data_IF_806009309047
#
_entry.id   IF_806009309047
#
_cell.length_a   1.000
_cell.length_b   1.000
_cell.length_c   1.000
_cell.angle_alpha   90.00
_cell.angle_beta   90.00
_cell.angle_gamma   90.00
#
_symmetry.space_group_name_H-M   'P 1'
#
loop_
_entity.id
_entity.type
_entity.pdbx_description
1 polymer ?
#
# COMPACT_ATOMS: atom_id res chain seq x y z
N UNK A 1 16.48 -70.49 47.28
CA UNK A 1 16.62 -69.24 47.88
C UNK A 1 16.16 -68.63 46.60
N UNK A 2 14.81 -68.07 46.21
CA UNK A 2 14.15 -66.49 46.87
C UNK A 2 15.29 -65.06 46.72
N UNK A 3 15.24 -64.09 45.51
CA UNK A 3 14.15 -63.24 45.69
C UNK A 3 14.43 -62.39 44.30
N UNK A 4 13.22 -62.12 43.65
CA UNK A 4 12.81 -60.87 43.10
C UNK A 4 12.76 -59.89 42.36
N UNK A 5 12.14 -60.11 41.19
CA UNK A 5 12.05 -58.79 40.30
C UNK A 5 12.28 -57.56 41.24
N UNK A 6 12.97 -56.43 40.59
CA UNK A 6 12.16 -54.95 40.73
C UNK A 6 12.59 -54.28 39.42
N UNK A 7 11.31 -53.93 38.48
CA UNK A 7 10.77 -52.95 37.79
C UNK A 7 11.21 -51.67 37.81
N UNK A 8 11.76 -50.96 37.49
CA UNK A 8 11.70 -49.13 37.66
C UNK A 8 11.89 -48.55 36.36
N UNK A 9 10.75 -48.13 36.11
CA UNK A 9 10.76 -47.49 35.11
C UNK A 9 10.79 -46.23 35.20
N UNK A 10 11.62 -45.81 34.53
CA UNK A 10 12.08 -44.06 34.36
C UNK A 10 10.36 -43.66 33.54
N UNK A 11 10.11 -42.36 34.53
CA UNK A 11 9.24 -41.48 33.95
C UNK A 11 9.92 -40.48 33.08
N UNK A 12 9.71 -40.69 31.63
CA UNK A 12 9.91 -39.98 30.56
C UNK A 12 8.88 -38.20 30.96
N UNK A 13 9.52 -37.51 31.53
CA UNK A 13 8.52 -36.36 32.01
C UNK A 13 9.04 -35.13 30.58
N UNK A 14 7.78 -35.60 29.76
CA UNK A 14 7.81 -34.38 28.65
C UNK A 14 7.13 -32.84 29.13
N UNK A 15 8.19 -32.31 29.07
CA UNK A 15 7.59 -30.60 29.25
C UNK A 15 7.19 -29.94 28.33
N UNK A 16 5.92 -30.14 28.35
CA UNK A 16 5.17 -29.22 27.41
C UNK A 16 5.06 -27.35 27.73
N UNK A 17 6.29 -26.81 27.61
CA UNK A 17 6.24 -25.65 27.42
C UNK A 17 4.97 -25.48 26.46
N UNK A 18 4.25 -24.52 27.25
CA UNK A 18 3.17 -23.91 26.82
C UNK A 18 2.83 -22.73 26.22
N UNK A 19 2.89 -22.54 24.58
CA UNK A 19 3.02 -21.30 23.43
C UNK A 19 2.02 -21.03 23.84
N UNK A 20 1.08 -20.38 24.59
CA UNK A 20 -0.06 -20.29 24.94
C UNK A 20 -0.74 -18.56 24.83
N UNK A 21 0.34 -17.82 24.32
CA UNK A 21 0.39 -16.25 24.14
C UNK A 21 -0.27 -15.60 23.06
N UNK A 22 -0.19 -16.43 21.55
CA UNK A 22 -0.15 -15.37 20.57
C UNK A 22 -1.63 -15.74 19.84
N UNK A 23 -2.54 -17.10 20.03
CA UNK A 23 -3.59 -17.06 19.14
C UNK A 23 -5.06 -16.42 19.30
N UNK A 24 -5.17 -15.47 20.86
CA UNK A 24 -6.08 -15.01 20.44
C UNK A 24 -6.29 -13.38 20.30
N UNK A 25 -4.88 -13.29 20.10
CA UNK A 25 -4.19 -11.57 19.70
C UNK A 25 -4.67 -12.02 18.21
N UNK A 26 -3.75 -13.01 17.70
CA UNK A 26 -3.61 -12.82 16.13
C UNK A 26 -4.49 -13.09 15.53
N UNK A 27 -6.20 -13.78 16.38
CA UNK A 27 -7.32 -13.84 15.58
C UNK A 27 -8.55 -12.58 15.90
N UNK A 28 -8.00 -11.80 17.08
CA UNK A 28 -8.87 -10.58 17.08
C UNK A 28 -7.91 -9.17 16.25
N UNK A 29 -6.86 -9.60 15.83
CA UNK A 29 -6.35 -8.46 14.89
C UNK A 29 -6.86 -8.32 13.54
N UNK A 30 -7.03 -10.32 13.10
CA UNK A 30 -7.10 -10.54 12.00
C UNK A 30 -8.69 -9.93 11.51
N UNK A 31 -9.79 -10.22 13.24
CA UNK A 31 -10.87 -9.57 12.70
C UNK A 31 -11.05 -8.25 12.31
N UNK A 32 -10.27 -7.61 13.27
CA UNK A 32 -10.42 -6.09 13.10
C UNK A 32 -9.75 -5.56 11.28
N UNK A 33 -8.58 -6.28 11.42
CA UNK A 33 -8.57 -6.25 10.20
C UNK A 33 -9.51 -6.04 8.49
N UNK A 34 -9.90 -7.97 9.33
CA UNK A 34 -10.87 -7.98 7.60
C UNK A 34 -12.14 -7.25 7.98
N UNK A 35 -12.66 -6.20 8.75
CA UNK A 35 -13.52 -5.73 9.34
C UNK A 35 -13.26 -4.22 8.69
N UNK A 36 -12.50 -3.69 8.92
CA UNK A 36 -11.63 -2.38 8.30
C UNK A 36 -11.84 -2.42 6.30
N UNK A 37 -11.15 -3.66 5.91
CA UNK A 37 -10.77 -4.43 4.55
C UNK A 37 -12.20 -4.34 4.14
N UNK A 38 -13.09 -4.49 5.03
CA UNK A 38 -14.85 -5.10 4.47
C UNK A 38 -15.46 -3.82 4.61
N UNK A 39 -15.42 -2.83 4.93
CA UNK A 39 -15.91 -1.49 5.34
C UNK A 39 -16.01 -0.80 3.91
N UNK A 40 -17.86 -0.42 3.89
CA UNK A 40 -18.34 0.17 3.38
C UNK A 40 -18.33 1.76 2.73
N UNK A 41 -17.70 2.19 4.02
CA UNK A 41 -17.23 3.74 4.15
C UNK A 41 -15.53 3.45 3.52
N UNK A 42 -15.09 4.95 3.95
CA UNK A 42 -13.68 5.42 3.76
C UNK A 42 -12.74 4.93 4.55
N UNK A 43 -11.75 4.23 4.99
CA UNK A 43 -11.12 3.80 6.38
C UNK A 43 -9.88 4.83 6.21
N UNK A 44 -9.70 5.53 7.46
CA UNK A 44 -8.57 6.23 7.17
C UNK A 44 -7.32 6.18 7.61
N UNK A 45 -6.37 6.57 7.31
CA UNK A 45 -4.68 6.51 7.82
C UNK A 45 -4.60 6.16 8.80
N UNK A 46 -5.67 7.41 9.98
CA UNK A 46 -5.89 7.39 11.24
C UNK A 46 -6.27 5.66 12.03
N UNK A 47 -6.75 4.99 11.34
CA UNK A 47 -7.54 3.90 11.91
C UNK A 47 -6.56 2.92 11.18
N UNK A 48 -6.23 2.57 9.94
CA UNK A 48 -5.32 1.88 9.98
C UNK A 48 -3.79 1.93 10.96
N UNK A 49 -3.59 2.99 11.20
CA UNK A 49 -2.24 3.34 12.14
C UNK A 49 -2.59 2.68 13.80
N UNK A 50 -3.86 3.02 13.93
CA UNK A 50 -4.37 2.39 15.29
C UNK A 50 -4.59 0.94 15.32
N UNK A 51 -4.92 0.00 13.94
CA UNK A 51 -4.67 -1.49 14.21
C UNK A 51 -3.08 -1.96 14.35
N UNK A 52 -1.85 -0.79 13.95
CA UNK A 52 -0.57 -1.12 14.10
C UNK A 52 0.46 -2.20 13.30
N UNK A 53 1.50 -1.99 13.28
CA UNK A 53 2.26 -2.74 11.67
C UNK A 53 2.32 -4.54 12.07
N UNK A 54 1.28 -4.94 12.93
CA UNK A 54 1.48 -5.88 13.30
C UNK A 54 0.51 -6.51 12.13
N UNK A 55 -0.75 -5.90 11.44
CA UNK A 55 -1.44 -5.93 10.86
C UNK A 55 -1.11 -6.57 9.21
N UNK A 56 0.31 -6.12 9.14
CA UNK A 56 1.20 -6.11 7.65
C UNK A 56 1.00 -6.99 6.83
N UNK A 57 1.29 -8.33 8.00
CA UNK A 57 1.03 -9.59 7.32
C UNK A 57 0.17 -10.23 6.37
N UNK A 58 -0.68 -9.80 6.97
CA UNK A 58 -2.95 -9.92 6.83
C UNK A 58 -3.29 -8.70 5.40
N UNK A 59 -3.05 -7.88 5.86
CA UNK A 59 -2.50 -6.53 4.57
C UNK A 59 -2.11 -7.02 3.47
N UNK A 60 -0.55 -7.92 3.46
CA UNK A 60 0.36 -8.15 2.18
C UNK A 60 -0.46 -9.42 2.25
N UNK A 61 -0.99 -10.78 2.64
CA UNK A 61 -1.81 -11.61 2.36
C UNK A 61 -3.25 -11.51 1.04
N UNK A 62 -3.77 -10.23 1.75
CA UNK A 62 -4.62 -9.88 1.06
C UNK A 62 -4.67 -8.96 -0.55
N UNK A 63 -3.33 -8.12 -0.62
CA UNK A 63 -3.13 -7.21 -1.70
C UNK A 63 -2.37 -8.33 -3.01
N UNK A 64 -1.87 -9.67 -2.56
CA UNK A 64 -0.97 -10.49 -3.16
C UNK A 64 -2.29 -11.24 -3.46
N UNK A 65 -3.44 -11.43 -3.29
CA UNK A 65 -4.45 -12.76 -3.20
C UNK A 65 -5.40 -12.44 -5.00
N UNK A 66 -4.85 -13.03 -5.69
CA UNK A 66 -5.39 -13.24 -7.09
C UNK A 66 -6.99 -13.25 -7.21
N UNK A 67 -7.40 -13.84 -5.92
CA UNK A 67 -8.65 -14.02 -5.76
C UNK A 67 -9.65 -13.12 -4.87
N UNK A 68 -8.96 -12.41 -4.37
CA UNK A 68 -9.62 -11.13 -3.89
C UNK A 68 -9.85 -9.81 -4.86
N UNK A 69 -11.50 -9.36 -4.51
CA UNK A 69 -11.61 -7.95 -5.55
C UNK A 69 -10.59 -7.08 -5.29
N UNK A 70 -10.51 -6.59 -6.63
CA UNK A 70 -9.17 -5.34 -6.65
C UNK A 70 -9.52 -4.34 -6.20
N UNK A 71 -11.26 -3.97 -5.86
CA UNK A 71 -10.91 -2.85 -4.81
C UNK A 71 -10.32 -3.32 -2.90
N UNK A 72 -10.65 -4.42 -2.66
CA UNK A 72 -9.92 -5.03 -1.38
C UNK A 72 -8.74 -4.94 -1.95
N UNK A 73 -8.11 -5.60 -2.43
CA UNK A 73 -6.31 -5.70 -2.83
C UNK A 73 -5.95 -3.94 -2.61
N UNK A 74 -6.35 -3.10 -3.33
CA UNK A 74 -6.08 -1.76 -3.50
C UNK A 74 -6.25 -1.17 -1.78
N UNK A 75 -7.33 -1.33 -1.24
CA UNK A 75 -7.40 -0.97 0.48
C UNK A 75 -6.53 -1.49 1.01
N UNK A 76 -6.06 -2.76 1.34
CA UNK A 76 -5.01 -3.55 1.24
C UNK A 76 -3.66 -2.94 1.19
N UNK A 77 -3.25 -2.77 0.14
CA UNK A 77 -1.97 -1.73 -0.28
C UNK A 77 -1.99 -0.30 0.30
N UNK A 78 -2.75 0.03 0.21
CA UNK A 78 -2.70 1.60 0.84
C UNK A 78 -2.81 1.57 2.54
N UNK A 79 -3.19 0.44 2.76
CA UNK A 79 -3.06 0.47 4.44
C UNK A 79 -2.24 -0.26 4.85
N UNK A 80 -0.82 -1.13 4.04
CA UNK A 80 0.15 -1.90 4.47
C UNK A 80 0.98 -0.54 4.32
N UNK A 81 0.91 0.27 3.02
CA UNK A 81 1.65 1.71 3.00
C UNK A 81 1.91 2.61 4.04
N UNK A 82 0.86 2.68 4.65
CA UNK A 82 0.21 3.34 6.40
C UNK A 82 0.98 2.71 7.08
N UNK A 83 0.78 1.52 7.54
CA UNK A 83 1.66 0.60 8.71
C UNK A 83 2.93 0.15 8.80
N UNK A 84 3.27 -0.15 7.59
CA UNK A 84 4.61 -0.58 7.19
C UNK A 84 5.05 -0.56 5.76
N UNK A 85 5.18 0.64 5.53
CA UNK A 85 5.90 1.65 4.60
C UNK A 85 7.04 0.67 3.51
N UNK A 86 7.98 -0.35 4.28
CA UNK A 86 9.15 -1.03 4.07
C UNK A 86 8.50 -2.12 3.31
N UNK A 87 7.62 -2.64 4.12
CA UNK A 87 6.74 -4.14 3.43
C UNK A 87 5.96 -3.49 1.91
N UNK A 88 5.08 -2.53 2.33
CA UNK A 88 4.69 -1.97 1.23
C UNK A 88 5.46 -1.87 -0.39
N UNK A 89 6.33 -1.20 -0.24
CA UNK A 89 7.76 -0.60 -1.11
C UNK A 89 7.30 -1.88 -2.02
N UNK A 90 8.16 -2.29 -1.85
CA UNK A 90 8.64 -3.66 -3.27
C UNK A 90 7.02 -4.43 -4.07
N UNK A 91 6.29 -4.11 -3.38
CA UNK A 91 4.41 -4.88 -3.93
C UNK A 91 4.13 -3.45 -4.57
N UNK A 92 4.56 -2.21 -3.97
CA UNK A 92 3.79 -1.12 -5.44
C UNK A 92 5.03 -0.86 -6.22
N UNK A 93 5.98 -1.27 -6.30
CA UNK A 93 6.81 -1.05 -7.43
C UNK A 93 6.46 -2.48 -8.38
N UNK A 94 6.15 -3.19 -8.08
CA UNK A 94 5.48 -4.65 -8.59
C UNK A 94 4.41 -3.93 -9.32
N UNK A 95 3.38 -3.83 -8.72
CA UNK A 95 1.99 -3.84 -8.94
C UNK A 95 1.61 -2.38 -9.62
N UNK A 96 2.48 -0.99 -9.60
CA UNK A 96 2.13 -0.09 -10.08
C UNK A 96 2.62 -0.18 -11.92
N UNK A 97 4.17 -1.10 -12.01
CA UNK A 97 4.59 -1.03 -13.35
C UNK A 97 3.87 -2.32 -14.14
N UNK A 98 3.01 -3.48 -13.47
CA UNK A 98 2.78 -4.41 -13.92
C UNK A 98 1.16 -4.48 -15.10
N UNK A 99 1.32 -4.41 -16.52
CA UNK A 99 0.17 -3.58 -17.42
C UNK A 99 -0.83 -4.91 -16.92
N UNK A 100 -0.56 -6.24 -16.65
CA UNK A 100 -1.63 -7.34 -16.35
C UNK A 100 -2.22 -6.72 -15.52
N UNK A 101 -1.97 -5.98 -14.38
CA UNK A 101 -3.09 -6.08 -13.07
C UNK A 101 -3.94 -5.05 -13.19
N UNK A 102 -4.92 -5.33 -12.36
CA UNK A 102 -6.24 -3.88 -12.33
C UNK A 102 -5.45 -2.78 -12.40
N UNK A 103 -6.27 -1.90 -13.25
CA UNK A 103 -6.46 -0.81 -13.28
C UNK A 103 -6.04 0.25 -11.85
N UNK A 104 -7.22 -0.25 -11.42
CA UNK A 104 -7.71 0.10 -9.69
C UNK A 104 -6.41 0.00 -8.83
N UNK A 105 -6.44 -1.25 -8.54
CA UNK A 105 -5.06 -1.63 -8.25
C UNK A 105 -3.66 -1.37 -8.23
N UNK A 106 -3.02 -0.66 -9.95
CA UNK A 106 -2.42 0.05 -10.04
C UNK A 106 -2.20 1.17 -9.62
N UNK A 107 -3.28 2.07 -9.55
CA UNK A 107 -3.80 3.46 -9.43
C UNK A 107 -3.49 3.66 -7.72
N UNK A 108 -3.92 2.64 -7.53
CA UNK A 108 -3.78 2.21 -5.41
C UNK A 108 -1.98 2.79 -5.36
N UNK A 109 -1.32 1.60 -6.04
CA UNK A 109 0.07 1.55 -5.92
C UNK A 109 0.58 3.05 -6.49
N UNK A 110 0.24 3.78 -7.38
CA UNK A 110 0.50 5.09 -8.37
C UNK A 110 0.52 6.19 -6.64
N UNK A 111 -1.01 5.84 -5.86
CA UNK A 111 -1.57 6.78 -5.00
C UNK A 111 -0.41 6.47 -3.60
N UNK A 112 -0.11 5.55 -3.33
CA UNK A 112 0.27 5.22 -1.95
C UNK A 112 2.14 5.75 -2.39
N UNK A 113 2.93 5.61 -3.47
CA UNK A 113 4.29 5.67 -3.85
C UNK A 113 4.41 6.71 -3.65
N UNK A 114 4.73 8.11 -3.54
CA UNK A 114 4.58 9.36 -2.69
C UNK A 114 5.31 9.29 -1.49
N UNK A 115 3.90 8.35 -0.37
CA UNK A 115 4.38 8.71 0.76
C UNK A 115 5.16 7.30 1.48
N UNK A 116 5.59 6.31 0.54
CA UNK A 116 6.28 4.94 0.60
C UNK A 116 7.65 5.39 0.02
N UNK A 117 7.63 5.68 -1.12
CA UNK A 117 9.35 5.42 -1.93
C UNK A 117 9.83 6.98 -1.62
N UNK A 118 9.19 7.83 -1.17
CA UNK A 118 9.47 9.56 -0.89
C UNK A 118 10.19 10.10 -2.37
N UNK A 119 11.20 10.34 -2.32
CA UNK A 119 11.79 10.97 -3.40
C UNK A 119 11.79 9.86 -4.40
N UNK A 120 12.02 8.37 -4.27
CA UNK A 120 11.92 7.18 -5.56
C UNK A 120 10.72 7.05 -6.29
N UNK A 121 9.40 7.65 -5.81
CA UNK A 121 8.55 8.05 -6.72
C UNK A 121 8.59 8.22 -7.76
N UNK A 122 9.07 9.10 -8.04
CA UNK A 122 9.17 10.32 -9.63
C UNK A 122 9.66 9.30 -10.16
N UNK A 123 10.77 7.99 -10.12
CA UNK A 123 11.13 7.62 -11.53
C UNK A 123 10.12 6.14 -11.68
N UNK A 124 9.51 5.81 -10.71
CA UNK A 124 8.23 4.91 -11.11
C UNK A 124 7.17 5.99 -11.81
N UNK A 125 6.26 6.87 -11.53
CA UNK A 125 5.38 7.77 -11.16
C UNK A 125 5.91 8.41 -13.18
N UNK A 126 6.94 9.20 -13.65
CA UNK A 126 7.17 9.84 -14.95
C UNK A 126 6.61 8.82 -15.91
N UNK A 127 7.29 7.58 -15.85
CA UNK A 127 6.95 6.59 -17.27
C UNK A 127 4.88 6.34 -16.82
N UNK A 128 4.30 6.21 -15.67
CA UNK A 128 2.97 6.33 -15.97
C UNK A 128 2.01 7.35 -16.87
N UNK A 129 3.13 8.34 -16.53
CA UNK A 129 2.31 9.44 -17.39
C UNK A 129 1.62 9.16 -18.73
N UNK A 130 2.44 8.39 -19.32
CA UNK A 130 2.29 7.74 -20.66
C UNK A 130 1.26 6.39 -20.17
N UNK A 131 1.10 6.01 -19.53
CA UNK A 131 0.39 4.42 -19.10
C UNK A 131 -0.95 4.76 -20.13
N UNK A 132 -1.32 3.01 -21.05
CA UNK A 132 -2.75 3.05 -21.63
C UNK A 132 -3.69 3.19 -21.10
N UNK A 133 -3.94 3.38 -20.06
CA UNK A 133 -5.31 3.12 -18.77
C UNK A 133 -5.37 4.89 -18.83
N UNK A 134 -6.39 5.90 -18.44
CA UNK A 134 -6.55 6.97 -18.45
C UNK A 134 -6.45 7.37 -17.06
N UNK A 135 -7.09 6.30 -16.36
CA UNK A 135 -7.18 6.53 -14.62
C UNK A 135 -5.66 6.39 -14.67
N UNK A 136 -4.70 5.47 -14.78
CA UNK A 136 -3.42 5.45 -14.09
C UNK A 136 -2.68 6.66 -14.69
N UNK A 137 -2.27 7.21 -15.98
CA UNK A 137 -2.34 8.51 -16.34
C UNK A 137 -2.52 9.46 -15.36
N UNK A 138 -4.18 9.67 -14.61
CA UNK A 138 -4.71 10.98 -14.02
C UNK A 138 -3.93 10.69 -12.69
N UNK A 139 -4.40 8.89 -12.15
CA UNK A 139 -3.44 8.70 -10.56
C UNK A 139 -2.00 9.18 -10.95
N UNK A 140 -0.99 9.33 -11.81
CA UNK A 140 0.05 9.19 -11.54
C UNK A 140 0.46 10.76 -11.93
N UNK A 141 -0.44 11.55 -12.47
CA UNK A 141 0.24 13.02 -12.97
C UNK A 141 -0.57 14.23 -11.11
N UNK A 142 -1.82 13.09 -10.72
CA UNK A 142 -1.69 13.75 -9.21
C UNK A 142 -0.55 12.98 -8.25
N UNK A 143 -0.21 12.13 -8.37
CA UNK A 143 0.90 11.65 -7.61
C UNK A 143 2.24 12.91 -7.51
N UNK A 144 2.54 12.92 -9.11
CA UNK A 144 3.79 13.82 -9.17
C UNK A 144 3.82 15.17 -8.80
N UNK A 145 2.42 15.39 -8.77
CA UNK A 145 1.90 17.20 -8.71
C UNK A 145 1.87 17.24 -7.15
N UNK A 146 1.50 16.37 -6.31
CA UNK A 146 1.98 16.16 -4.75
C UNK A 146 3.32 16.15 -4.26
N UNK A 147 4.42 15.78 -4.95
CA UNK A 147 5.86 15.53 -4.75
C UNK A 147 6.32 16.92 -4.89
N UNK A 148 5.52 18.01 -5.04
CA UNK A 148 6.51 19.75 -5.56
C UNK A 148 6.56 20.12 -6.81
N UNK A 149 7.83 20.92 -7.02
CA UNK A 149 7.88 21.78 -8.28
C UNK A 149 8.58 20.27 -9.49
N UNK A 150 9.41 19.76 -8.76
CA UNK A 150 9.89 18.82 -10.05
C UNK A 150 8.53 18.03 -10.56
N UNK A 151 8.06 17.12 -9.66
CA UNK A 151 6.76 16.78 -10.30
C UNK A 151 5.85 17.19 -10.99
N UNK A 152 5.50 18.16 -10.70
CA UNK A 152 4.84 19.46 -11.59
C UNK A 152 5.36 19.88 -12.71
N UNK A 153 6.62 19.56 -13.19
CA UNK A 153 7.51 20.00 -14.15
C UNK A 153 7.16 18.91 -15.04
N UNK A 154 7.39 17.76 -15.09
CA UNK A 154 7.26 16.33 -15.51
C UNK A 154 5.66 16.42 -15.83
N UNK A 155 4.60 16.95 -14.85
CA UNK A 155 3.65 16.73 -15.49
C UNK A 155 2.66 17.79 -16.21
N UNK A 156 3.63 19.23 -16.32
CA UNK A 156 3.67 19.95 -17.61
C UNK A 156 3.98 19.58 -19.00
N UNK A 157 5.20 19.30 -18.81
CA UNK A 157 5.96 18.55 -19.63
C UNK A 157 5.15 17.58 -20.55
N UNK A 158 4.68 16.65 -19.61
CA UNK A 158 3.88 15.79 -20.46
C UNK A 158 2.43 16.31 -21.22
N UNK A 159 1.68 16.91 -20.18
CA UNK A 159 0.68 17.67 -20.66
C UNK A 159 0.80 18.24 -22.18
N UNK A 160 1.32 18.84 -22.47
CA UNK A 160 2.47 19.64 -23.97
C UNK A 160 1.95 18.23 -25.20
N UNK A 161 2.53 17.03 -24.74
CA UNK A 161 2.04 16.10 -26.33
C UNK A 161 0.60 15.75 -25.84
N UNK A 162 0.01 15.94 -24.84
CA UNK A 162 -1.67 15.28 -25.38
C UNK A 162 -2.78 16.07 -25.12
N UNK A 163 -3.84 16.01 -25.99
CA UNK A 163 -4.94 16.78 -26.22
C UNK A 163 -5.54 17.18 -24.75
N UNK A 164 -6.44 18.29 -24.57
CA UNK A 164 -6.54 18.85 -23.73
C UNK A 164 -7.75 18.31 -22.78
N UNK A 165 -8.16 17.22 -23.70
CA UNK A 165 -9.45 16.32 -22.95
C UNK A 165 -8.54 15.34 -21.87
N UNK A 166 -7.27 14.89 -22.01
CA UNK A 166 -6.57 14.13 -21.60
C UNK A 166 -6.50 14.24 -19.83
N UNK A 167 -6.76 13.24 -19.00
CA UNK A 167 -6.65 13.34 -17.74
C UNK A 167 -5.26 14.44 -17.30
N UNK A 168 -3.92 14.22 -17.69
CA UNK A 168 -2.78 14.85 -17.28
C UNK A 168 -3.03 16.75 -17.64
N UNK A 169 -4.08 16.69 -18.43
CA UNK A 169 -4.03 18.20 -18.91
C UNK A 169 -4.88 19.31 -17.83
N UNK A 170 -5.52 18.23 -17.07
CA UNK A 170 -6.26 18.90 -15.82
C UNK A 170 -5.00 19.07 -14.73
N UNK A 171 -4.11 18.42 -14.44
CA UNK A 171 -3.43 18.45 -13.49
C UNK A 171 -2.33 19.18 -13.73
N UNK A 172 -1.96 19.51 -15.24
CA UNK A 172 -1.21 20.30 -15.57
C UNK A 172 -1.25 21.73 -15.15
N UNK A 173 -3.02 22.21 -15.21
CA UNK A 173 -3.82 23.46 -14.48
C UNK A 173 -3.74 23.80 -13.71
N UNK A 174 -3.36 22.64 -12.56
CA UNK A 174 -3.56 22.49 -11.33
C UNK A 174 -1.66 22.65 -10.81
N UNK A 175 -1.16 22.73 -11.61
CA UNK A 175 0.58 22.43 -11.48
C UNK A 175 1.11 24.47 -12.05
N UNK A 176 0.19 24.69 -12.81
CA UNK A 176 0.38 25.95 -13.31
C UNK A 176 -0.44 26.82 -11.77
N UNK A 177 -1.08 26.78 -11.70
CA UNK A 177 -2.13 27.34 -10.84
C UNK A 177 -1.01 27.82 -9.48
N UNK A 178 -0.50 26.43 -8.89
CA UNK A 178 0.38 26.78 -7.61
C UNK A 178 1.76 27.02 -8.26
N UNK A 179 2.10 27.31 -9.32
CA UNK A 179 3.71 27.88 -9.81
C UNK A 179 2.87 30.07 -9.47
N UNK A 180 1.98 29.68 -10.27
CA UNK A 180 1.53 31.55 -9.75
C UNK A 180 1.30 32.06 -8.70
N UNK A 181 0.75 31.21 -8.30
CA UNK A 181 0.25 31.36 -6.45
C UNK A 181 1.92 31.97 -5.68
N UNK A 182 2.76 30.89 -6.07
CA UNK A 182 3.55 31.08 -5.20
C UNK A 182 4.54 31.51 -5.52
N UNK A 183 4.66 32.69 -6.65
CA UNK A 183 5.09 33.93 -6.67
C UNK A 183 4.56 35.50 -7.08
N UNK A 184 3.49 35.02 -6.09
CA UNK A 184 3.17 36.34 -5.61
C UNK A 184 4.02 36.45 -4.63
N UNK A 185 4.24 38.18 -4.83
CA UNK A 185 5.04 38.69 -3.68
C UNK A 185 4.51 39.43 -2.85
N UNK A 186 4.69 38.62 -2.02
CA UNK A 186 3.76 38.96 -0.25
C UNK A 186 3.96 40.59 -0.09
N UNK A 187 2.36 41.14 -0.17
CA UNK A 187 2.27 42.29 0.55
C UNK A 187 1.80 42.51 1.88
#
# INVERSE_FOLDING_TARGET
>A
MSTRLAWLGVAATLVFGGGAGSAPLDTELRSRVEGLLGSYRTVTAAEWRAVGPEAAPVLEAVARDPRALPTRRARALAALGVVRPDAAAPLIRELASEATVAAILRSAAVDAAPGVLGAEATDILVPLLRDRTPLVRLHSAHALASTGPAGCRAVLAEARTRPASDPVAREASRCEAQFRGGNSPER
#
